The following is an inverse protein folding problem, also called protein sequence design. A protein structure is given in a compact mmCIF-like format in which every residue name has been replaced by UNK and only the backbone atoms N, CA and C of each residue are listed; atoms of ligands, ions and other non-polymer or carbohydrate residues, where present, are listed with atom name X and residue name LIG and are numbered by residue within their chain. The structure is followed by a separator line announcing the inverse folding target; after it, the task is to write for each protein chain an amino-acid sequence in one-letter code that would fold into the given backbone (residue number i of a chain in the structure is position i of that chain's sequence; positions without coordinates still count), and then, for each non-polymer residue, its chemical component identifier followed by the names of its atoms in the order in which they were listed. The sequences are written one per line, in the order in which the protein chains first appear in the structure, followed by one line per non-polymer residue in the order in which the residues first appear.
data_IF_039362608402
#
_entry.id   IF_039362608402
#
_cell.length_a   1.000
_cell.length_b   1.000
_cell.length_c   1.000
_cell.angle_alpha   90.00
_cell.angle_beta   90.00
_cell.angle_gamma   90.00
#
_symmetry.space_group_name_H-M   'P 1'
#
loop_
_entity.id
_entity.type
_entity.pdbx_description
1 polymer ?
#
# COMPACT_ATOMS: atom_id res chain seq x y z
N UNK A 1 -21.39 55.43 -4.69
CA UNK A 1 -21.33 54.38 -3.13
C UNK A 1 -21.12 52.86 -3.57
N UNK A 2 -20.04 52.79 -2.79
CA UNK A 2 -19.90 51.46 -2.13
C UNK A 2 -20.08 49.80 -3.21
N UNK A 3 -18.90 49.17 -3.76
CA UNK A 3 -18.84 47.41 -3.86
C UNK A 3 -19.29 46.49 -3.08
N UNK A 4 -20.14 45.77 -3.41
CA UNK A 4 -19.86 44.06 -2.32
C UNK A 4 -19.29 43.13 -3.72
N UNK A 5 -18.33 42.65 -3.02
CA UNK A 5 -17.75 41.27 -3.92
C UNK A 5 -18.40 39.81 -3.58
N UNK A 6 -18.42 38.81 -3.73
CA UNK A 6 -19.05 37.31 -3.81
C UNK A 6 -18.04 36.50 -2.07
N UNK A 7 -18.59 36.31 -1.63
CA UNK A 7 -17.80 35.16 -0.39
C UNK A 7 -19.08 33.68 0.13
N UNK A 8 -18.99 33.31 -0.33
CA UNK A 8 -18.38 31.76 0.58
C UNK A 8 -18.27 30.37 0.21
N UNK A 9 -17.34 30.08 -0.60
CA UNK A 9 -17.01 28.68 -0.57
C UNK A 9 -16.32 28.78 0.45
N UNK A 10 -16.79 27.36 0.98
CA UNK A 10 -16.20 26.47 1.73
C UNK A 10 -14.54 25.83 1.10
N UNK A 11 -13.86 26.47 0.92
CA UNK A 11 -12.53 25.63 0.90
C UNK A 11 -11.43 25.64 2.02
N UNK A 12 -11.34 24.55 2.76
CA UNK A 12 -10.01 24.37 3.58
C UNK A 12 -9.85 23.10 2.79
N UNK A 13 -8.97 23.01 1.64
CA UNK A 13 -8.53 22.08 1.76
C UNK A 13 -6.74 22.62 2.69
N UNK A 14 -7.06 21.76 4.01
CA UNK A 14 -6.34 21.45 4.67
C UNK A 14 -5.30 20.41 3.83
N UNK A 15 -4.28 21.14 3.33
CA UNK A 15 -2.81 20.02 3.13
C UNK A 15 -2.98 18.63 4.25
N UNK A 16 -4.07 18.04 3.84
CA UNK A 16 -3.58 16.13 4.69
C UNK A 16 -2.26 16.01 3.80
N UNK A 17 -1.41 16.18 5.27
CA UNK A 17 -0.64 16.19 5.37
C UNK A 17 0.47 14.92 5.10
N UNK A 18 0.91 14.81 3.67
CA UNK A 18 0.72 13.66 2.79
C UNK A 18 2.41 13.69 3.23
N UNK A 19 2.77 12.78 4.24
CA UNK A 19 3.91 13.04 4.14
C UNK A 19 4.68 11.60 3.39
N UNK A 20 5.60 12.03 2.59
CA UNK A 20 6.18 10.86 2.14
C UNK A 20 6.53 9.78 2.75
N UNK A 21 6.76 7.95 2.48
CA UNK A 21 6.94 7.30 3.17
C UNK A 21 8.06 6.84 3.97
N UNK A 22 9.22 7.50 2.91
CA UNK A 22 10.94 7.60 3.73
C UNK A 22 10.74 8.66 4.75
N UNK A 23 10.00 9.98 4.99
CA UNK A 23 10.02 10.85 5.89
C UNK A 23 9.18 10.57 7.07
N UNK A 24 8.09 9.50 6.70
CA UNK A 24 6.96 9.26 7.79
C UNK A 24 7.80 8.24 8.76
N UNK A 25 8.79 7.04 7.99
CA UNK A 25 9.40 6.32 8.91
C UNK A 25 10.74 6.46 9.87
N UNK A 26 11.51 8.11 9.02
CA UNK A 26 12.10 8.85 9.92
C UNK A 26 11.59 9.66 11.27
N UNK A 27 10.34 9.77 11.32
CA UNK A 27 9.42 10.28 12.38
C UNK A 27 9.07 9.44 13.12
N UNK A 28 8.62 8.51 12.57
CA UNK A 28 8.27 7.17 13.70
C UNK A 28 9.30 7.03 14.05
N UNK A 29 10.64 6.43 13.60
CA UNK A 29 12.13 5.66 14.36
C UNK A 29 12.66 7.12 15.22
N UNK A 30 12.33 8.01 15.00
CA UNK A 30 12.91 9.54 16.25
C UNK A 30 11.53 9.67 17.18
N UNK A 31 10.28 8.62 16.83
CA UNK A 31 9.51 8.75 18.20
C UNK A 31 9.03 7.91 18.79
N UNK A 32 9.80 6.72 18.64
CA UNK A 32 9.73 5.52 19.31
C UNK A 32 11.26 4.85 19.91
N UNK A 33 10.91 3.96 21.30
CA UNK A 33 12.21 3.83 21.62
C UNK A 33 12.71 2.75 20.75
N UNK A 34 14.29 2.22 20.36
CA UNK A 34 14.89 0.53 19.85
C UNK A 34 13.66 -0.71 19.53
N UNK A 35 13.26 -0.59 20.77
CA UNK A 35 12.55 -1.94 20.97
C UNK A 35 10.66 -1.74 20.56
N UNK A 36 10.18 -0.29 20.77
CA UNK A 36 9.24 -0.22 19.90
C UNK A 36 9.18 0.16 18.61
N UNK A 37 10.47 0.27 18.05
CA UNK A 37 10.48 0.46 16.21
C UNK A 37 10.91 -1.00 16.19
N UNK A 38 11.64 -2.30 16.55
CA UNK A 38 11.24 -3.30 15.71
C UNK A 38 10.33 -4.23 15.83
N UNK A 39 9.05 -3.95 16.77
CA UNK A 39 7.97 -4.18 16.94
C UNK A 39 7.32 -3.88 15.96
N UNK A 40 7.36 -2.61 16.10
CA UNK A 40 6.78 -1.79 14.53
C UNK A 40 7.24 -2.34 13.07
N UNK A 41 8.88 -2.65 12.88
CA UNK A 41 8.99 -2.87 11.88
C UNK A 41 8.70 -4.43 11.28
N UNK A 42 8.67 -5.38 12.78
CA UNK A 42 8.17 -6.24 12.48
C UNK A 42 6.21 -6.47 12.04
N UNK A 43 5.89 -5.94 12.29
CA UNK A 43 4.09 -5.70 12.20
C UNK A 43 4.07 -4.99 10.25
N UNK A 44 5.58 -4.90 10.31
CA UNK A 44 4.88 -3.81 8.77
C UNK A 44 5.81 -4.98 8.10
N UNK A 45 6.58 -6.07 8.32
CA UNK A 45 7.15 -6.71 7.71
C UNK A 45 6.30 -8.15 7.58
N UNK A 46 5.68 -8.26 8.33
CA UNK A 46 4.25 -8.99 8.39
C UNK A 46 3.09 -8.91 7.82
N UNK A 47 2.92 -7.73 7.56
CA UNK A 47 1.74 -7.05 6.50
C UNK A 47 2.42 -7.07 5.10
N UNK A 48 3.50 -6.95 4.96
CA UNK A 48 4.09 -7.08 3.40
C UNK A 48 4.37 -8.66 3.41
N UNK A 49 4.68 -9.50 4.32
CA UNK A 49 4.25 -10.98 3.38
C UNK A 49 3.13 -11.80 3.26
N UNK A 50 2.03 -10.80 3.60
CA UNK A 50 0.42 -11.19 3.62
C UNK A 50 0.16 -12.21 4.65
N UNK A 51 1.19 -12.25 5.56
CA UNK A 51 1.32 -12.97 6.88
C UNK A 51 -0.09 -12.71 8.49
N UNK A 52 -0.82 -11.28 7.56
CA UNK A 52 -1.05 -10.58 8.67
C UNK A 52 -2.24 -9.13 7.79
N UNK A 53 -3.25 -9.04 8.11
CA UNK A 53 -4.56 -7.81 7.52
C UNK A 53 -4.10 -6.43 7.91
N UNK A 54 -4.45 -5.81 6.96
CA UNK A 54 -4.51 -4.24 7.69
C UNK A 54 -4.85 -3.91 8.87
N UNK A 55 -6.17 -4.75 9.07
CA UNK A 55 -7.14 -4.50 10.78
C UNK A 55 -5.89 -4.46 11.45
N UNK A 56 -5.90 -6.04 11.68
CA UNK A 56 -4.56 -6.54 12.45
C UNK A 56 -3.29 -5.74 12.61
N UNK A 57 -2.95 -5.57 11.44
CA UNK A 57 -1.61 -4.41 11.52
C UNK A 57 -2.05 -2.92 12.19
N UNK A 58 -2.84 -2.23 11.58
CA UNK A 58 -3.05 -1.14 12.04
C UNK A 58 -3.14 -0.96 13.91
N UNK A 59 -4.09 -2.38 14.30
CA UNK A 59 -4.67 -2.57 15.57
C UNK A 59 -3.06 -2.66 16.59
N UNK A 60 -2.64 -3.47 16.29
CA UNK A 60 -1.06 -3.76 16.62
C UNK A 60 -0.28 -2.31 16.85
N UNK A 61 0.00 -1.46 15.43
CA UNK A 61 0.79 -0.56 15.32
C UNK A 61 0.50 0.73 16.39
N UNK A 62 -1.36 1.15 16.73
CA UNK A 62 -1.77 1.64 17.40
C UNK A 62 -1.50 1.40 18.98
N UNK A 63 -0.80 -0.12 19.38
CA UNK A 63 -0.37 0.48 20.37
C UNK A 63 0.82 0.81 20.59
N UNK A 64 1.99 0.75 19.56
CA UNK A 64 2.86 1.40 19.71
C UNK A 64 3.28 3.20 19.10
N UNK A 65 2.62 3.29 18.21
CA UNK A 65 2.65 4.96 18.09
C UNK A 65 1.95 5.79 18.51
N UNK A 66 2.41 6.31 19.45
CA UNK A 66 1.23 7.20 20.56
C UNK A 66 0.80 8.73 19.27
N UNK A 67 1.83 8.93 18.66
CA UNK A 67 1.38 9.95 18.19
C UNK A 67 0.48 9.98 16.86
N UNK A 68 -0.70 10.79 17.19
CA UNK A 68 -1.67 10.53 16.50
C UNK A 68 -1.63 10.96 15.14
N UNK A 69 -1.24 11.67 14.46
CA UNK A 69 -0.29 12.40 13.14
C UNK A 69 0.10 10.94 12.69
N UNK A 70 0.97 10.76 13.23
CA UNK A 70 1.71 9.68 12.78
C UNK A 70 1.00 8.22 12.57
N UNK A 71 0.77 8.22 13.28
CA UNK A 71 -0.38 6.69 13.06
C UNK A 71 -1.60 6.76 12.23
N UNK A 72 -2.39 8.28 11.99
CA UNK A 72 -2.72 8.35 10.56
C UNK A 72 -2.74 7.86 9.60
N UNK A 73 -1.41 9.19 9.82
CA UNK A 73 -0.35 8.40 8.32
C UNK A 73 -0.15 7.22 7.50
N UNK A 74 0.31 6.82 8.79
CA UNK A 74 0.59 5.17 8.79
C UNK A 74 -0.78 4.39 8.49
N UNK A 75 -1.40 4.23 9.48
CA UNK A 75 -2.82 3.80 8.64
C UNK A 75 -3.42 3.46 7.07
N UNK A 76 -3.05 5.54 7.06
CA UNK A 76 -3.49 5.47 5.54
C UNK A 76 -2.64 4.77 4.26
N UNK A 77 -1.63 4.49 4.52
CA UNK A 77 -0.36 3.70 3.83
C UNK A 77 -0.95 2.49 3.91
N UNK A 78 -1.34 1.94 4.79
CA UNK A 78 -1.64 0.25 5.26
C UNK A 78 -2.51 -0.01 4.30
N UNK A 79 -3.62 0.84 4.42
CA UNK A 79 -5.00 1.22 3.38
C UNK A 79 -4.73 1.18 1.56
N UNK A 80 -3.79 2.21 1.80
CA UNK A 80 -3.47 2.07 0.27
C UNK A 80 -2.70 1.23 -0.46
N UNK A 81 -1.53 0.57 0.59
CA UNK A 81 -0.81 -0.26 0.08
C UNK A 81 -1.75 -1.92 -0.35
N UNK A 82 -3.22 -1.92 0.43
CA UNK A 82 -3.87 -2.73 -0.04
C UNK A 82 -4.87 -2.98 -0.85
N UNK A 83 -4.97 -2.02 -1.20
CA UNK A 83 -5.64 -1.28 -2.26
C UNK A 83 -4.78 -1.26 -3.55
N UNK A 84 -3.90 -1.16 -3.55
CA UNK A 84 -3.12 -1.18 -4.74
C UNK A 84 -3.00 -2.85 -4.69
N UNK A 85 -2.38 -3.59 -3.63
CA UNK A 85 -2.41 -5.10 -3.87
C UNK A 85 -3.42 -5.48 -4.48
N UNK A 86 -4.77 -5.63 -4.33
CA UNK A 86 -5.54 -5.97 -5.03
C UNK A 86 -5.95 -5.90 -6.19
N UNK A 87 -5.28 -4.37 -6.64
CA UNK A 87 -5.31 -3.83 -8.59
C UNK A 87 -4.12 -4.21 -8.88
N UNK A 88 -2.90 -5.01 -8.06
CA UNK A 88 -1.91 -5.33 -8.60
C UNK A 88 -2.14 -6.60 -9.24
N UNK A 89 -2.83 -6.95 -8.48
CA UNK A 89 -2.59 -8.68 -8.67
C UNK A 89 -3.77 -8.90 -9.98
N UNK A 90 -4.51 -7.98 -11.03
CA UNK A 90 -4.60 -7.69 -12.36
C UNK A 90 -3.68 -7.41 -13.05
N UNK A 91 -2.77 -7.37 -12.89
CA UNK A 91 -1.21 -7.22 -14.44
C UNK A 91 -0.02 -7.84 -13.68
N UNK A 92 -0.71 -9.47 -14.03
CA UNK A 92 0.75 -10.37 -13.67
C UNK A 92 0.54 -11.82 -13.91
N UNK A 93 -0.92 -11.88 -14.74
CA UNK A 93 -0.70 -13.21 -15.57
C UNK A 93 -0.28 -13.39 -16.79
N UNK A 94 1.44 -13.75 -17.00
CA UNK A 94 1.60 -13.90 -18.95
C UNK A 94 0.98 -15.05 -19.11
N UNK A 95 0.01 -14.40 -19.87
CA UNK A 95 -0.84 -16.04 -20.47
C UNK A 95 0.30 -16.77 -20.96
N UNK A 96 0.55 -18.15 -20.47
CA UNK A 96 1.15 -19.03 -20.92
C UNK A 96 0.32 -19.49 -22.21
N UNK A 97 0.61 -19.43 -23.50
CA UNK A 97 0.47 -19.80 -24.58
C UNK A 97 0.91 -21.32 -24.54
N UNK A 98 -0.39 -21.48 -24.81
CA UNK A 98 -0.68 -23.33 -24.89
C UNK A 98 -0.89 -23.41 -26.24
N UNK A 99 0.47 -23.28 -27.18
CA UNK A 99 0.04 -23.46 -28.71
C UNK A 99 1.44 -24.45 -29.02
N UNK A 100 1.61 -25.53 -28.74
CA UNK A 100 2.34 -26.96 -29.43
C UNK A 100 1.76 -27.73 -29.49
N UNK A 101 0.53 -27.79 -30.40
CA UNK A 101 0.20 -29.24 -30.32
C UNK A 101 0.36 -28.98 -31.94
N UNK A 102 1.57 -30.10 -32.45
CA UNK A 102 2.12 -30.18 -33.74
C UNK A 102 1.28 -31.56 -34.33
N UNK A 103 0.88 -31.27 -35.38
CA UNK A 103 0.22 -32.06 -36.40
C UNK A 103 1.65 -32.58 -37.21
N UNK A 104 2.22 -33.53 -36.94
CA UNK A 104 2.56 -34.27 -37.97
C UNK A 104 2.49 -35.75 -38.59
N UNK A 105 1.46 -35.86 -39.37
CA UNK A 105 1.55 -37.27 -39.77
C UNK A 105 2.13 -37.59 -40.93
N UNK A 106 2.65 -38.67 -40.04
CA UNK A 106 3.74 -39.36 -40.77
C UNK A 106 2.71 -39.80 -42.37
N UNK A 107 3.73 -39.64 -43.40
CA UNK A 107 3.52 -40.01 -44.65
C UNK A 107 5.17 -40.71 -44.61
N UNK A 108 4.86 -41.95 -45.34
CA UNK A 108 5.79 -42.52 -46.79
C UNK A 108 6.75 -43.81 -45.47
N UNK A 109 6.35 -44.57 -45.61
CA UNK A 109 7.49 -45.72 -46.40
C UNK A 109 6.83 -46.41 -47.37
N UNK A 110 7.40 -47.07 -48.64
CA UNK A 110 7.12 -47.70 -49.16
C UNK A 110 8.22 -49.10 -49.24
N UNK A 111 7.97 -50.20 -49.63
CA UNK A 111 8.80 -51.79 -49.75
C UNK A 111 7.62 -52.37 -50.43
#
# INVERSE_FOLDING_TARGET
MQQRAPTNKPNPQQPQDTIAAPALYKEIRASLTPSEFEDFASNVAAFNAGDQTAEQTVKNIGGIVRNKRLYACMTSLIYTALDESVTSNSKGKPAVAVDDSVPAGRRSDAA
#
